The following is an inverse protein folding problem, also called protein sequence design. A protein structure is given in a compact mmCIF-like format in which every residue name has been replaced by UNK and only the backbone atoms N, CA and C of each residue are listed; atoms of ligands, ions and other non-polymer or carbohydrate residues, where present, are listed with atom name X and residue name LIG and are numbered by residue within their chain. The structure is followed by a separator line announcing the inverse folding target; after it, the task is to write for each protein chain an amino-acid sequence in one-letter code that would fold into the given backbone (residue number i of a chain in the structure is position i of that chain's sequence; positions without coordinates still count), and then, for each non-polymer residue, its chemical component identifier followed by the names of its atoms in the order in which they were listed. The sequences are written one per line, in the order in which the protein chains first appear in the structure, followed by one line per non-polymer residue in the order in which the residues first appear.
data_IF_676759736637
#
_entry.id   IF_676759736637
#
_cell.length_a   1.000
_cell.length_b   1.000
_cell.length_c   1.000
_cell.angle_alpha   90.00
_cell.angle_beta   90.00
_cell.angle_gamma   90.00
#
_symmetry.space_group_name_H-M   'P 1'
#
loop_
_entity.id
_entity.type
_entity.pdbx_description
1 polymer ?
#
# COMPACT_ATOMS: atom_id res chain seq x y z
N UNK A 1 -39.62 -13.59 9.58
CA UNK A 1 -38.92 -11.54 9.07
C UNK A 1 -38.10 -12.52 7.72
N UNK A 2 -37.91 -11.80 6.62
CA UNK A 2 -37.08 -11.99 5.53
C UNK A 2 -36.13 -11.75 6.00
N UNK A 3 -34.62 -12.09 5.59
CA UNK A 3 -33.24 -12.37 5.89
C UNK A 3 -32.45 -12.04 4.34
N UNK A 4 -31.53 -10.93 4.31
CA UNK A 4 -30.64 -11.36 3.46
C UNK A 4 -29.32 -12.21 3.71
N UNK A 5 -29.35 -13.10 2.91
CA UNK A 5 -28.06 -13.84 3.21
C UNK A 5 -26.35 -13.17 2.24
N UNK A 6 -25.49 -12.88 2.73
CA UNK A 6 -24.05 -13.06 2.28
C UNK A 6 -23.35 -14.14 2.93
N UNK A 7 -22.64 -14.48 1.51
CA UNK A 7 -21.81 -15.60 1.81
C UNK A 7 -20.55 -15.30 1.59
N UNK A 8 -19.35 -16.15 1.84
CA UNK A 8 -18.05 -15.46 1.91
C UNK A 8 -16.93 -16.49 3.08
N UNK A 9 -15.88 -16.16 2.48
CA UNK A 9 -14.75 -16.75 3.59
C UNK A 9 -14.23 -15.78 4.89
N UNK A 10 -14.22 -14.49 3.87
CA UNK A 10 -14.25 -13.53 5.15
C UNK A 10 -12.54 -12.93 5.77
N UNK A 11 -12.00 -13.49 4.93
CA UNK A 11 -10.52 -14.06 5.37
C UNK A 11 -9.49 -12.55 4.78
N UNK A 12 -8.85 -11.16 5.13
CA UNK A 12 -9.17 -10.69 6.33
C UNK A 12 -10.84 -10.00 6.41
N UNK A 13 -11.47 -10.25 7.58
CA UNK A 13 -12.55 -9.50 7.58
C UNK A 13 -12.14 -7.73 7.36
N UNK A 14 -12.72 -7.16 6.84
CA UNK A 14 -12.51 -5.64 6.15
C UNK A 14 -13.34 -4.98 6.07
N UNK A 15 -13.46 -3.87 6.02
CA UNK A 15 -14.59 -2.26 5.90
C UNK A 15 -15.12 -2.46 4.51
N UNK A 16 -14.73 -3.26 3.51
CA UNK A 16 -15.38 -3.48 2.75
C UNK A 16 -16.57 -4.55 2.59
N UNK A 17 -16.02 -5.68 3.15
CA UNK A 17 -17.27 -6.36 3.97
C UNK A 17 -18.46 -5.51 4.28
N UNK A 18 -17.86 -5.12 5.75
CA UNK A 18 -18.59 -4.36 6.48
C UNK A 18 -19.85 -3.19 5.66
N UNK A 19 -19.21 -2.07 4.93
CA UNK A 19 -19.95 -1.75 3.98
C UNK A 19 -21.11 -1.96 2.69
N UNK A 20 -20.45 -3.41 2.44
CA UNK A 20 -21.69 -4.26 1.75
C UNK A 20 -22.73 -4.48 2.92
N UNK A 21 -22.52 -5.38 3.79
CA UNK A 21 -23.38 -5.60 4.71
C UNK A 21 -24.47 -4.54 5.31
N UNK A 22 -23.60 -3.18 6.11
CA UNK A 22 -24.08 -1.93 6.29
C UNK A 22 -25.00 -1.40 5.37
N UNK A 23 -24.39 -1.12 4.49
CA UNK A 23 -25.59 -0.79 3.13
C UNK A 23 -27.30 -1.63 3.20
N UNK A 24 -27.08 -2.80 3.45
CA UNK A 24 -28.20 -3.39 3.77
C UNK A 24 -28.91 -3.43 4.93
N UNK A 25 -28.15 -3.75 6.09
CA UNK A 25 -28.48 -3.16 7.32
C UNK A 25 -29.47 -1.94 7.41
N UNK A 26 -28.64 -0.85 6.55
CA UNK A 26 -29.08 0.92 6.48
C UNK A 26 -30.77 0.61 5.85
N UNK A 27 -30.90 -0.20 4.69
CA UNK A 27 -32.06 -0.30 4.29
C UNK A 27 -33.52 -0.99 5.04
N UNK A 28 -32.92 -1.57 6.51
CA UNK A 28 -33.95 -1.66 7.15
C UNK A 28 -34.10 -3.33 7.52
N UNK A 29 -33.01 -4.51 6.69
CA UNK A 29 -33.32 -5.43 6.36
C UNK A 29 -32.44 -6.55 7.54
N UNK A 30 -32.92 -7.40 8.19
CA UNK A 30 -31.65 -8.06 8.54
C UNK A 30 -30.97 -9.25 8.02
N UNK A 31 -29.69 -9.12 8.17
CA UNK A 31 -28.73 -10.04 7.43
C UNK A 31 -28.15 -11.20 7.97
N UNK A 32 -28.20 -12.44 7.51
CA UNK A 32 -27.22 -13.50 7.75
C UNK A 32 -25.85 -13.44 7.01
N UNK A 33 -24.43 -13.90 7.71
CA UNK A 33 -23.35 -13.78 7.32
C UNK A 33 -22.91 -14.75 7.40
N UNK A 34 -23.12 -15.62 5.99
CA UNK A 34 -22.39 -17.32 6.41
C UNK A 34 -20.81 -17.20 6.04
N UNK A 35 -20.36 -17.50 7.35
CA UNK A 35 -18.71 -18.16 7.30
C UNK A 35 -18.86 -19.07 6.51
N UNK A 36 -17.50 -19.59 5.07
CA UNK A 36 -17.36 -21.00 4.75
C UNK A 36 -16.41 -21.32 5.66
N UNK A 37 -16.12 -23.09 5.67
CA UNK A 37 -15.40 -23.05 6.31
C UNK A 37 -13.94 -23.92 5.62
N UNK A 38 -12.96 -22.94 5.06
CA UNK A 38 -11.94 -23.18 4.43
C UNK A 38 -11.26 -23.79 4.96
N UNK A 39 -10.29 -24.36 4.17
CA UNK A 39 -8.82 -25.44 4.45
C UNK A 39 -7.64 -24.24 4.79
N UNK A 40 -6.97 -24.20 6.07
CA UNK A 40 -5.83 -23.48 6.53
C UNK A 40 -4.83 -23.83 5.36
N UNK A 41 -4.49 -22.46 5.80
CA UNK A 41 -2.88 -22.05 4.86
C UNK A 41 -2.44 -21.00 5.48
N UNK A 42 -1.44 -20.42 4.56
CA UNK A 42 -0.74 -18.92 4.92
C UNK A 42 -1.76 -17.63 4.59
N UNK A 43 -2.51 -18.24 3.39
CA UNK A 43 -3.36 -17.40 2.93
C UNK A 43 -4.57 -17.36 3.63
N UNK A 44 -4.83 -18.35 4.43
CA UNK A 44 -6.12 -18.36 5.13
C UNK A 44 -6.01 -18.72 6.46
N UNK A 45 -4.78 -18.48 7.84
CA UNK A 45 -4.11 -18.75 8.78
C UNK A 45 -5.65 -19.22 9.64
N UNK A 46 -6.45 -18.90 9.55
CA UNK A 46 -7.34 -19.06 11.43
C UNK A 46 -8.77 -20.02 10.66
N UNK A 47 -8.82 -20.84 11.66
CA UNK A 47 -9.89 -22.04 11.73
C UNK A 47 -11.40 -21.06 11.92
N UNK A 48 -12.29 -21.55 11.05
CA UNK A 48 -14.06 -20.97 10.93
C UNK A 48 -14.35 -20.77 12.48
N UNK A 49 -14.20 -21.12 13.48
CA UNK A 49 -14.82 -20.36 15.25
C UNK A 49 -14.36 -19.39 15.09
N UNK A 50 -13.39 -18.83 14.56
CA UNK A 50 -12.04 -18.10 15.37
C UNK A 50 -12.88 -16.31 14.29
N UNK A 51 -13.06 -17.23 13.36
CA UNK A 51 -13.55 -15.92 12.04
C UNK A 51 -15.18 -15.58 12.38
N UNK A 52 -15.58 -16.45 12.52
CA UNK A 52 -17.19 -16.37 13.21
C UNK A 52 -17.13 -15.41 14.37
N UNK A 53 -15.98 -15.85 15.59
CA UNK A 53 -16.40 -14.85 16.41
C UNK A 53 -15.60 -13.88 16.38
N UNK A 54 -15.18 -13.46 15.37
CA UNK A 54 -14.73 -12.30 15.19
C UNK A 54 -15.42 -11.42 14.33
N UNK A 55 -16.34 -12.05 13.40
CA UNK A 55 -17.47 -11.14 12.92
C UNK A 55 -18.49 -10.90 13.85
N UNK A 56 -18.77 -12.12 14.85
CA UNK A 56 -20.01 -11.73 15.50
C UNK A 56 -19.55 -10.40 16.71
N UNK A 57 -18.26 -10.39 16.74
CA UNK A 57 -17.61 -9.81 17.82
C UNK A 57 -18.23 -7.61 17.49
N UNK A 58 -17.63 -7.37 15.75
CA UNK A 58 -17.63 -6.37 15.52
C UNK A 58 -19.61 -5.99 15.26
N UNK A 59 -20.49 -6.81 14.85
CA UNK A 59 -21.80 -6.79 15.07
C UNK A 59 -22.55 -7.10 16.41
N UNK A 60 -22.11 -7.54 17.57
CA UNK A 60 -22.40 -8.00 18.25
C UNK A 60 -23.33 -6.54 19.10
N UNK A 61 -23.54 -5.72 19.11
CA UNK A 61 -24.84 -4.41 19.48
C UNK A 61 -25.36 -4.02 18.08
N UNK A 62 -25.54 -4.68 16.98
CA UNK A 62 -26.25 -4.78 15.73
C UNK A 62 -27.47 -5.35 15.75
N UNK A 63 -28.33 -4.94 16.00
CA UNK A 63 -29.86 -6.24 16.42
C UNK A 63 -29.79 -6.32 14.35
N UNK A 64 -30.84 -7.23 14.03
CA UNK A 64 -31.25 -7.92 12.83
C UNK A 64 -29.71 -8.80 12.06
N UNK A 65 -28.76 -8.93 13.22
CA UNK A 65 -27.30 -9.32 12.12
C UNK A 65 -27.05 -10.92 12.72
N UNK A 66 -27.06 -11.94 11.94
CA UNK A 66 -26.87 -13.51 12.30
C UNK A 66 -25.57 -14.00 11.42
N UNK A 67 -24.66 -14.84 12.13
CA UNK A 67 -23.65 -15.29 11.81
C UNK A 67 -23.40 -16.56 11.93
N UNK A 68 -23.48 -17.08 10.50
CA UNK A 68 -23.37 -18.93 10.78
C UNK A 68 -21.97 -19.65 10.17
N UNK A 69 -21.68 -20.38 10.25
CA UNK A 69 -20.99 -21.54 9.81
C UNK A 69 -21.28 -22.19 8.87
N UNK A 70 -20.95 -22.47 7.87
CA UNK A 70 -21.57 -23.64 6.94
C UNK A 70 -20.09 -24.38 5.96
N UNK A 71 -20.27 -25.35 5.34
CA UNK A 71 -19.51 -26.04 4.23
C UNK A 71 -18.82 -25.43 3.63
N UNK A 72 -17.29 -25.13 3.50
CA UNK A 72 -16.89 -25.08 1.95
C UNK A 72 -17.80 -25.14 0.87
N UNK A 73 -18.33 -24.29 0.35
CA UNK A 73 -19.50 -24.48 -0.64
C UNK A 73 -18.92 -24.08 -2.14
N UNK A 74 -18.79 -24.68 -3.06
CA UNK A 74 -18.48 -24.01 -4.53
C UNK A 74 -19.08 -23.41 -5.63
N UNK A 75 -20.53 -23.80 -5.26
CA UNK A 75 -21.45 -23.48 -5.74
C UNK A 75 -23.14 -22.72 -5.13
N UNK A 76 -23.99 -21.89 -5.61
CA UNK A 76 -25.03 -21.76 -5.18
C UNK A 76 -26.13 -21.83 -6.45
N UNK A 77 -26.70 -23.31 -6.53
CA UNK A 77 -27.97 -23.50 -7.78
C UNK A 77 -29.59 -23.08 -7.04
N UNK A 78 -30.72 -22.79 -8.16
CA UNK A 78 -31.74 -22.18 -7.29
C UNK A 78 -32.62 -22.77 -8.62
N UNK A 79 -33.29 -22.54 -8.13
CA UNK A 79 -34.88 -22.93 -9.21
C UNK A 79 -35.55 -21.93 -9.88
N UNK A 80 -36.84 -22.67 -10.48
CA UNK A 80 -37.63 -21.26 -10.69
C UNK A 80 -38.36 -21.30 -9.62
N UNK A 81 -38.88 -19.47 -9.03
CA UNK A 81 -40.43 -19.28 -8.36
C UNK A 81 -39.24 -19.57 -6.78
N UNK A 82 -37.90 -19.80 -6.58
CA UNK A 82 -37.77 -19.33 -5.32
C UNK A 82 -38.19 -18.96 -4.22
N UNK A 83 -38.77 -17.87 -4.63
CA UNK A 83 -39.33 -16.76 -3.89
C UNK A 83 -37.88 -15.15 -3.19
N UNK A 84 -37.27 -15.69 -3.54
CA UNK A 84 -35.77 -14.92 -3.65
C UNK A 84 -34.97 -14.47 -4.86
N UNK A 85 -34.33 -12.84 -4.66
CA UNK A 85 -33.57 -12.06 -6.00
C UNK A 85 -32.41 -12.53 -5.70
N UNK A 86 -31.25 -12.29 -6.46
CA UNK A 86 -29.83 -12.06 -6.20
C UNK A 86 -29.56 -10.77 -6.43
N UNK A 87 -29.17 -10.01 -5.97
CA UNK A 87 -29.02 -8.14 -5.95
C UNK A 87 -27.24 -8.40 -5.89
N UNK A 88 -26.78 -7.97 -6.72
CA UNK A 88 -25.23 -6.85 -6.53
C UNK A 88 -25.61 -5.72 -6.13
N UNK A 89 -24.76 -5.66 -4.94
CA UNK A 89 -24.45 -4.19 -4.40
C UNK A 89 -23.28 -3.75 -4.82
N UNK A 90 -23.65 -2.63 -5.44
CA UNK A 90 -22.25 -1.58 -6.11
C UNK A 90 -22.45 -0.45 -5.02
N UNK A 91 -21.09 -0.22 -4.42
CA UNK A 91 -20.75 1.39 -3.10
C UNK A 91 -20.74 2.11 -3.98
N UNK A 92 -21.23 3.06 -4.13
CA UNK A 92 -21.04 4.62 -5.37
C UNK A 92 -20.07 5.09 -4.47
N UNK A 93 -19.32 5.97 -4.96
CA UNK A 93 -17.96 6.53 -4.69
C UNK A 93 -16.99 6.16 -3.43
N UNK A 94 -17.19 4.57 -3.32
CA UNK A 94 -15.92 4.17 -2.37
C UNK A 94 -15.41 3.00 -3.32
N UNK A 95 -14.06 3.06 -4.09
CA UNK A 95 -13.34 2.28 -4.75
C UNK A 95 -13.41 0.67 -4.23
N UNK A 96 -14.48 0.39 -6.00
CA UNK A 96 -14.01 -0.87 -6.27
C UNK A 96 -12.96 -1.14 -6.36
N UNK A 97 -11.70 -1.30 -4.74
CA UNK A 97 -10.69 -1.98 -4.79
C UNK A 97 -10.68 -2.60 -2.77
N UNK A 98 -11.63 -3.21 -2.49
CA UNK A 98 -10.97 -4.14 -1.50
C UNK A 98 -11.50 -5.52 -2.04
N UNK A 99 -11.12 -5.65 -3.11
CA UNK A 99 -10.94 -7.42 -3.18
C UNK A 99 -9.49 -7.75 -2.12
N UNK A 100 -9.51 -8.79 -1.42
CA UNK A 100 -8.54 -9.39 -0.83
C UNK A 100 -7.39 -9.86 -1.66
N UNK A 101 -7.49 -9.45 -2.62
CA UNK A 101 -6.38 -9.26 -3.38
C UNK A 101 -5.45 -8.48 -3.94
N UNK A 102 -6.58 -6.94 -3.95
CA UNK A 102 -5.82 -5.54 -3.80
C UNK A 102 -5.39 -5.29 -2.42
N UNK A 103 -5.91 -5.47 -1.29
CA UNK A 103 -5.35 -5.45 0.23
C UNK A 103 -3.77 -5.94 0.12
N UNK A 104 -3.67 -7.16 -0.61
CA UNK A 104 -1.87 -7.49 -0.71
C UNK A 104 -1.11 -6.92 -1.76
N UNK A 105 -2.08 -6.35 -2.67
CA UNK A 105 -1.04 -4.86 -3.35
C UNK A 105 -0.87 -4.03 -2.84
N UNK A 106 -1.73 -3.60 -1.84
CA UNK A 106 -1.50 -2.04 -0.65
C UNK A 106 -0.83 -2.17 0.74
N UNK A 107 -0.04 -3.54 0.16
CA UNK A 107 1.33 -2.92 1.12
C UNK A 107 1.77 -1.06 0.97
N UNK A 108 1.40 -0.64 2.52
CA UNK A 108 2.39 0.30 1.99
C UNK A 108 3.61 0.75 1.66
N UNK A 109 3.58 1.69 0.67
CA UNK A 109 5.03 1.24 -0.14
C UNK A 109 6.08 2.38 0.45
N UNK A 110 7.15 1.22 0.35
CA UNK A 110 8.78 1.60 0.57
C UNK A 110 9.07 1.96 -0.86
N UNK A 111 9.39 3.43 -1.27
CA UNK A 111 9.74 3.94 -1.97
C UNK A 111 11.45 4.05 -1.87
N UNK A 112 12.60 3.91 -3.17
CA UNK A 112 13.43 3.86 -2.97
C UNK A 112 14.29 4.73 -3.97
N UNK A 113 14.81 6.52 -3.41
CA UNK A 113 15.27 6.69 -4.71
C UNK A 113 16.94 7.04 -4.42
N UNK A 114 17.67 6.01 -5.98
CA UNK A 114 18.79 6.25 -5.68
C UNK A 114 19.33 6.55 -6.72
N UNK A 115 20.62 7.59 -6.74
CA UNK A 115 21.09 8.50 -7.56
C UNK A 115 22.82 8.95 -6.81
N UNK A 116 23.37 9.49 -7.59
CA UNK A 116 24.49 10.31 -6.68
C UNK A 116 24.31 11.91 -6.65
N UNK A 117 24.94 12.45 -5.53
CA UNK A 117 24.98 13.15 -5.00
C UNK A 117 23.93 14.61 -5.90
N UNK A 118 23.23 15.56 -5.19
CA UNK A 118 22.92 16.42 -6.53
C UNK A 118 22.25 16.04 -7.41
N UNK A 119 21.33 14.95 -7.65
CA UNK A 119 20.70 14.12 -8.71
C UNK A 119 19.28 14.86 -8.18
N UNK A 120 18.56 15.62 -7.14
CA UNK A 120 17.36 15.58 -6.98
C UNK A 120 16.59 14.74 -6.38
N UNK A 121 17.23 13.69 -5.84
CA UNK A 121 17.13 12.63 -4.64
C UNK A 121 15.17 13.56 -3.47
N UNK A 122 16.13 14.68 -2.88
CA UNK A 122 15.84 15.11 -1.57
C UNK A 122 14.29 15.74 -2.29
N UNK A 123 14.56 16.59 -3.67
CA UNK A 123 13.77 17.31 -3.80
C UNK A 123 12.42 16.39 -4.35
N UNK A 124 12.73 15.08 -4.96
CA UNK A 124 11.58 14.60 -5.28
C UNK A 124 11.12 13.97 -4.04
N UNK A 125 11.84 13.55 -2.85
CA UNK A 125 11.12 13.04 -2.02
C UNK A 125 10.36 13.96 -1.05
N UNK A 126 10.78 15.18 -1.05
CA UNK A 126 9.71 16.09 -0.26
C UNK A 126 8.36 16.36 -0.89
N UNK A 127 8.32 16.40 -2.37
CA UNK A 127 7.58 16.47 -3.18
C UNK A 127 6.59 14.84 -2.96
N UNK A 128 6.85 14.35 -2.84
CA UNK A 128 6.13 12.46 -2.38
C UNK A 128 6.21 12.74 -1.50
N UNK A 129 6.32 13.30 -0.01
CA UNK A 129 6.33 13.25 0.86
C UNK A 129 4.58 13.60 1.30
N UNK A 130 4.39 14.92 0.65
CA UNK A 130 2.62 15.71 0.99
C UNK A 130 1.51 14.56 0.17
N UNK A 131 2.25 14.40 -1.44
CA UNK A 131 1.34 13.90 -2.40
C UNK A 131 0.91 12.53 -1.47
N UNK A 132 1.69 11.60 -1.30
CA UNK A 132 1.60 9.97 -0.58
C UNK A 132 1.27 10.18 0.83
N UNK A 133 1.36 11.33 1.49
CA UNK A 133 1.18 11.04 3.43
C UNK A 133 2.50 9.80 3.65
N UNK A 134 3.50 10.84 3.21
CA UNK A 134 4.86 9.36 3.45
C UNK A 134 5.86 10.11 4.47
N UNK A 135 6.78 9.45 5.23
CA UNK A 135 7.49 9.70 6.18
C UNK A 135 9.16 9.36 4.81
N UNK A 136 9.68 11.13 5.26
CA UNK A 136 11.20 10.79 4.42
C UNK A 136 11.93 10.45 5.20
N UNK A 137 12.43 9.25 4.55
CA UNK A 137 14.10 9.18 5.39
C UNK A 137 15.20 9.34 4.26
N UNK A 138 15.58 10.84 4.94
CA UNK A 138 16.54 11.64 3.79
C UNK A 138 18.24 11.09 4.72
N UNK A 139 19.07 10.80 3.60
CA UNK A 139 20.23 10.17 3.26
C UNK A 139 20.97 11.40 4.78
N UNK A 140 21.01 12.61 4.50
CA UNK A 140 21.69 13.71 5.42
C UNK A 140 21.01 13.30 6.88
N UNK A 141 19.77 13.22 6.96
CA UNK A 141 19.25 13.13 8.79
C UNK A 141 19.28 12.00 9.22
N UNK A 142 19.33 11.06 8.27
CA UNK A 142 19.78 9.58 8.90
C UNK A 142 21.26 9.36 9.04
N UNK A 143 22.17 9.82 8.41
CA UNK A 143 23.81 10.14 8.68
C UNK A 143 23.34 10.68 10.10
N UNK A 144 22.88 12.18 10.29
CA UNK A 144 23.11 12.79 11.83
C UNK A 144 22.67 11.94 12.85
N UNK A 145 20.85 11.43 12.34
CA UNK A 145 20.71 10.67 13.76
C UNK A 145 20.97 8.94 13.77
N UNK A 146 20.79 8.00 13.19
CA UNK A 146 21.24 6.33 13.22
C UNK A 146 22.21 6.13 12.51
N UNK A 147 23.08 7.00 12.14
CA UNK A 147 24.61 6.72 11.72
C UNK A 147 25.36 7.81 11.85
N UNK A 148 25.20 8.54 12.80
CA UNK A 148 26.12 9.15 13.43
C UNK A 148 27.86 8.69 14.21
N UNK A 149 28.02 7.48 14.09
CA UNK A 149 28.82 6.80 14.46
C UNK A 149 29.58 5.66 12.51
N UNK A 150 29.22 5.87 11.93
CA UNK A 150 29.49 5.56 10.14
C UNK A 150 30.15 6.94 9.54
N UNK A 151 31.52 6.28 8.81
CA UNK A 151 32.14 7.31 7.69
C UNK A 151 31.40 7.01 6.85
N UNK A 152 32.12 6.67 5.65
CA UNK A 152 32.28 6.93 4.28
C UNK A 152 32.87 5.29 3.77
N UNK A 153 33.26 4.49 4.56
CA UNK A 153 33.79 3.33 3.59
C UNK A 153 32.98 2.53 3.10
N UNK A 154 33.06 2.12 2.00
CA UNK A 154 32.47 0.36 1.39
C UNK A 154 31.11 -0.16 2.37
N UNK A 155 31.94 -0.42 3.51
CA UNK A 155 31.06 -1.33 4.59
C UNK A 155 30.04 -0.37 5.29
N UNK A 156 30.76 0.66 5.83
CA UNK A 156 29.97 1.97 6.65
C UNK A 156 29.13 2.19 5.57
N UNK A 157 28.75 2.66 4.34
CA UNK A 157 27.94 2.78 3.34
C UNK A 157 26.91 1.98 3.55
N UNK A 158 27.45 0.68 3.44
CA UNK A 158 26.39 -0.65 3.23
C UNK A 158 25.82 -0.64 4.62
N UNK A 159 26.44 -0.48 5.86
CA UNK A 159 25.31 -0.78 7.33
C UNK A 159 24.62 0.58 7.02
N UNK A 160 25.12 1.12 6.71
CA UNK A 160 24.05 2.75 6.40
C UNK A 160 22.41 2.60 5.98
N UNK A 161 22.96 2.70 5.01
CA UNK A 161 21.83 1.47 4.05
C UNK A 161 20.85 0.50 4.79
N UNK A 162 21.35 -0.46 5.01
CA UNK A 162 21.10 -1.90 5.85
C UNK A 162 19.96 -1.31 6.97
N UNK A 163 20.49 -0.16 7.71
CA UNK A 163 20.02 0.58 8.87
C UNK A 163 18.74 0.90 8.74
N UNK A 164 18.86 2.11 7.62
CA UNK A 164 17.76 2.99 6.85
C UNK A 164 16.44 2.12 6.52
N UNK A 165 16.78 0.70 5.38
CA UNK A 165 16.43 -0.44 5.27
C UNK A 165 15.27 -0.75 6.19
N UNK A 166 15.97 -1.05 7.48
CA UNK A 166 15.33 -1.99 8.77
C UNK A 166 14.32 -0.82 9.38
N UNK A 167 14.77 0.47 9.26
CA UNK A 167 13.66 1.53 9.40
C UNK A 167 12.70 2.06 8.80
N UNK A 168 13.02 1.81 7.59
CA UNK A 168 11.88 1.76 6.47
C UNK A 168 10.66 0.83 6.71
N UNK A 169 11.17 -0.93 6.61
CA UNK A 169 10.28 -1.72 7.16
C UNK A 169 9.70 -1.85 8.36
N UNK A 170 9.99 -1.01 9.45
CA UNK A 170 9.31 -1.18 10.65
C UNK A 170 7.70 0.46 10.74
N UNK A 171 8.63 0.98 9.89
CA UNK A 171 7.78 2.47 9.53
C UNK A 171 5.88 1.83 8.66
N UNK A 172 6.84 0.92 7.78
CA UNK A 172 5.49 -0.06 6.69
C UNK A 172 4.88 -0.48 7.51
N UNK A 173 5.35 -1.85 8.38
CA UNK A 173 4.72 -2.73 9.19
C UNK A 173 3.41 -1.83 10.08
N UNK A 174 4.29 -0.64 10.49
CA UNK A 174 3.15 0.22 11.31
C UNK A 174 2.05 0.91 10.78
N UNK A 175 2.26 0.87 9.27
CA UNK A 175 1.24 1.53 8.09
C UNK A 175 1.64 2.70 7.91
N UNK A 176 2.85 3.27 7.77
CA UNK A 176 3.46 4.62 6.85
C UNK A 176 3.71 3.93 5.43
N UNK A 177 3.32 5.10 4.39
CA UNK A 177 4.67 5.57 3.48
C UNK A 177 5.68 5.68 3.37
N UNK A 178 6.75 5.16 3.31
CA UNK A 178 8.01 5.75 3.31
C UNK A 178 9.00 6.20 1.81
N UNK A 179 9.20 7.15 2.04
CA UNK A 179 10.25 7.42 0.86
C UNK A 179 11.40 7.58 1.32
N UNK A 180 12.56 6.93 1.15
CA UNK A 180 13.93 7.15 1.82
C UNK A 180 14.56 7.85 0.36
N UNK A 181 15.38 8.79 0.47
CA UNK A 181 16.03 9.52 -0.09
C UNK A 181 17.66 9.21 0.07
N UNK A 182 18.29 8.32 -0.35
CA UNK A 182 19.81 7.91 -0.43
C UNK A 182 20.36 7.03 -1.14
N UNK A 183 21.85 7.33 -1.31
CA UNK A 183 22.34 7.09 -2.66
C UNK A 183 22.52 5.53 -2.77
N UNK A 184 22.97 4.61 -1.99
CA UNK A 184 22.66 3.33 -2.21
C UNK A 184 24.14 2.81 -3.12
N UNK A 185 25.18 3.20 -3.58
CA UNK A 185 26.01 3.00 -4.41
C UNK A 185 26.24 1.83 -4.93
N UNK A 186 26.66 0.81 -4.22
CA UNK A 186 26.62 -0.67 -4.26
C UNK A 186 25.53 -1.29 -4.79
N UNK A 187 25.12 -2.19 -6.24
CA UNK A 187 24.79 -3.07 -6.55
C UNK A 187 24.50 -4.53 -5.60
N UNK A 188 25.30 -4.57 -4.86
CA UNK A 188 25.16 -5.74 -4.08
C UNK A 188 24.06 -5.54 -2.69
N UNK A 189 24.95 -4.16 -1.58
CA UNK A 189 23.69 -3.62 -0.80
C UNK A 189 22.19 -3.32 -1.36
N UNK A 190 21.94 -3.19 -2.51
CA UNK A 190 20.63 -2.73 -3.12
C UNK A 190 20.31 -4.09 -3.24
N UNK A 191 20.83 -4.92 -3.60
CA UNK A 191 20.26 -6.51 -3.85
C UNK A 191 19.57 -7.33 -2.38
N UNK A 192 20.73 -7.09 -1.16
CA UNK A 192 20.70 -7.20 0.13
C UNK A 192 19.03 -6.31 0.78
N UNK A 193 18.90 -5.01 0.58
CA UNK A 193 17.99 -4.12 0.36
C UNK A 193 16.74 -4.94 0.16
N UNK A 194 16.65 -4.84 -1.25
CA UNK A 194 15.66 -5.63 -2.15
C UNK A 194 15.01 -7.20 -1.68
N UNK A 195 15.88 -8.08 -1.04
CA UNK A 195 15.73 -9.17 0.11
C UNK A 195 15.11 -8.93 0.91
N UNK A 196 15.55 -7.30 1.63
CA UNK A 196 14.89 -7.31 2.91
C UNK A 196 13.29 -7.10 2.90
N UNK A 197 13.87 -5.56 2.12
CA UNK A 197 12.53 -5.15 1.89
C UNK A 197 11.25 -5.05 0.79
N UNK A 198 11.97 -5.15 -0.75
CA UNK A 198 11.26 -5.47 -1.61
C UNK A 198 10.96 -4.30 -2.16
N UNK A 199 11.52 -2.73 -1.88
CA UNK A 199 10.69 -1.63 -2.30
C UNK A 199 10.70 -0.97 -3.62
N UNK A 200 10.12 -0.30 -4.11
CA UNK A 200 9.79 0.10 -5.29
C UNK A 200 11.14 1.23 -5.79
N UNK A 201 12.41 0.33 -6.41
CA UNK A 201 13.77 1.12 -6.71
C UNK A 201 12.94 2.16 -7.76
N UNK A 202 13.61 3.94 -7.44
CA UNK A 202 13.22 4.86 -8.78
C UNK A 202 15.18 4.88 -8.64
N UNK A 203 15.57 4.96 -9.67
CA UNK A 203 17.13 5.31 -10.20
C UNK A 203 17.30 6.68 -10.52
N UNK A 204 17.34 8.23 -9.96
CA UNK A 204 17.66 9.52 -10.47
C UNK A 204 18.80 9.60 -11.14
N UNK A 205 19.17 10.05 -12.66
CA UNK A 205 20.57 10.21 -13.51
C UNK A 205 20.70 11.39 -13.00
N UNK A 206 22.29 11.51 -13.13
CA UNK A 206 22.78 12.81 -13.24
C UNK A 206 23.82 12.93 -12.01
N UNK A 207 23.99 14.29 -11.30
CA UNK A 207 24.06 14.66 -10.00
C UNK A 207 26.12 14.18 -10.27
N UNK A 208 26.82 14.99 -8.92
CA UNK A 208 28.38 14.50 -9.09
C UNK A 208 28.74 13.15 -8.99
N UNK A 209 29.80 12.97 -9.86
CA UNK A 209 30.34 11.96 -9.29
C UNK A 209 31.32 12.02 -8.29
N UNK A 210 30.80 11.17 -7.16
CA UNK A 210 32.05 11.34 -6.34
C UNK A 210 33.36 11.16 -6.65
N UNK A 211 34.55 11.66 -6.24
CA UNK A 211 35.86 11.53 -6.59
C UNK A 211 36.59 10.23 -5.93
N UNK A 212 35.58 9.76 -5.00
CA UNK A 212 36.42 8.26 -3.84
C UNK A 212 36.03 7.10 -3.97
N UNK A 213 34.21 7.23 -4.36
CA UNK A 213 33.49 6.20 -4.35
C UNK A 213 32.42 5.83 -5.64
N UNK A 214 32.89 4.78 -6.78
CA UNK A 214 32.01 4.47 -7.58
C UNK A 214 30.80 4.51 -7.37
N UNK A 215 29.63 4.66 -7.75
CA UNK A 215 28.28 4.59 -8.56
C UNK A 215 27.78 3.57 -9.34
N UNK A 216 27.65 2.29 -8.44
CA UNK A 216 26.97 1.32 -9.46
C UNK A 216 25.77 1.64 -10.17
N UNK A 217 25.39 1.82 -11.96
CA UNK A 217 23.97 2.55 -11.88
C UNK A 217 23.41 0.82 -11.98
N UNK A 218 22.14 1.14 -11.30
CA UNK A 218 21.41 0.13 -11.21
C UNK A 218 20.64 -0.14 -12.79
N UNK A 219 21.18 -1.63 -12.85
CA UNK A 219 20.60 -2.43 -13.85
C UNK A 219 19.05 -2.66 -14.32
N UNK A 220 18.07 -2.82 -13.43
CA UNK A 220 17.01 -3.24 -13.37
C UNK A 220 15.90 -2.29 -12.13
N UNK A 221 16.05 -0.91 -12.32
CA UNK A 221 15.31 -0.57 -11.37
C UNK A 221 13.94 -0.65 -11.82
N UNK A 222 12.57 -0.01 -10.88
CA UNK A 222 11.51 0.06 -11.19
C UNK A 222 10.84 0.86 -12.17
N UNK A 223 11.82 2.28 -11.98
CA UNK A 223 11.61 3.37 -12.63
C UNK A 223 12.92 4.19 -12.79
N UNK A 224 13.02 4.66 -14.28
CA UNK A 224 14.39 5.66 -14.09
C UNK A 224 14.08 7.15 -14.45
N UNK A 225 14.10 8.34 -13.91
CA UNK A 225 14.19 9.46 -13.83
C UNK A 225 15.46 10.23 -14.39
N UNK A 226 15.03 11.25 -15.30
CA UNK A 226 15.94 11.99 -16.45
C UNK A 226 16.05 13.27 -16.23
N UNK A 227 16.09 14.22 -14.34
CA UNK A 227 16.02 15.72 -14.54
C UNK A 227 16.91 16.47 -15.72
N UNK A 228 17.01 16.02 -16.70
CA UNK A 228 17.49 16.67 -17.81
C UNK A 228 16.45 16.80 -19.02
N UNK A 229 16.28 15.56 -19.12
CA UNK A 229 14.98 15.36 -19.92
C UNK A 229 13.55 15.64 -19.58
N UNK A 230 13.14 15.65 -18.44
CA UNK A 230 11.95 15.93 -17.86
C UNK A 230 12.43 17.14 -16.64
N UNK A 231 10.70 17.88 -16.40
CA UNK A 231 11.05 18.42 -15.19
C UNK A 231 10.52 17.61 -14.28
N UNK A 232 10.69 18.70 -12.63
CA UNK A 232 10.47 17.33 -11.63
C UNK A 232 9.08 17.34 -11.01
N UNK A 233 7.81 18.03 -11.34
CA UNK A 233 6.88 17.82 -11.87
C UNK A 233 6.39 16.70 -12.61
N UNK A 234 6.68 16.89 -14.11
CA UNK A 234 6.06 15.37 -14.67
C UNK A 234 7.10 14.11 -14.33
N UNK A 235 8.38 14.33 -13.34
CA UNK A 235 8.58 13.09 -12.60
C UNK A 235 7.95 13.04 -11.59
N UNK A 236 7.58 13.75 -10.52
CA UNK A 236 6.38 13.40 -9.38
C UNK A 236 5.42 12.79 -10.41
N UNK A 237 4.53 13.21 -11.12
CA UNK A 237 3.25 12.80 -11.92
C UNK A 237 3.35 10.82 -12.40
N UNK A 238 5.16 10.66 -12.40
CA UNK A 238 4.93 9.11 -13.70
C UNK A 238 5.08 8.76 -11.84
N UNK A 239 6.10 8.84 -10.77
CA UNK A 239 6.23 8.32 -10.22
C UNK A 239 4.77 7.83 -9.35
N UNK A 240 3.73 9.08 -9.50
CA UNK A 240 2.65 9.02 -8.50
C UNK A 240 1.81 7.78 -9.79
N UNK A 241 1.39 7.89 -10.95
CA UNK A 241 1.11 6.73 -11.88
C UNK A 241 1.66 5.56 -11.76
N UNK A 242 2.61 5.00 -11.31
CA UNK A 242 3.07 4.03 -11.27
C UNK A 242 2.86 3.43 -9.74
N UNK A 243 3.13 4.16 -9.03
CA UNK A 243 3.36 3.91 -7.23
C UNK A 243 1.88 4.19 -6.71
N UNK A 244 0.66 4.70 -7.45
CA UNK A 244 -0.54 5.51 -6.73
C UNK A 244 -1.86 4.88 -7.30
N UNK A 245 -1.65 4.58 -8.52
CA UNK A 245 -2.65 3.84 -9.00
C UNK A 245 -4.37 4.10 -8.70
N UNK A 246 -4.26 5.47 -9.46
CA UNK A 246 -5.66 6.09 -9.42
C UNK A 246 -5.59 7.39 -7.91
N UNK A 247 -5.16 8.80 -8.73
CA UNK A 247 -6.52 9.61 -9.28
C UNK A 247 -5.83 10.81 -9.97
N UNK A 248 -6.28 11.31 -10.91
CA UNK A 248 -6.55 12.55 -11.59
C UNK A 248 -6.91 13.47 -10.24
N UNK A 249 -5.84 13.95 -9.85
CA UNK A 249 -6.14 15.30 -9.24
C UNK A 249 -6.54 15.84 -10.13
N UNK A 250 -8.21 16.33 -10.52
CA UNK A 250 -8.56 17.29 -10.69
C UNK A 250 -7.64 18.73 -10.52
N UNK A 251 -7.35 19.68 -11.22
CA UNK A 251 -7.06 20.69 -11.51
C UNK A 251 -7.75 21.71 -10.35
N UNK A 252 -7.16 21.88 -9.31
CA UNK A 252 -8.12 23.05 -8.66
C UNK A 252 -7.44 24.70 -9.13
N UNK A 253 -7.82 24.61 -9.96
CA UNK A 253 -7.95 25.96 -10.74
C UNK A 253 -8.49 27.05 -9.36
N UNK A 254 -7.63 27.98 -8.44
CA UNK A 254 -7.83 28.77 -7.86
C UNK A 254 -7.81 29.77 -8.79
N UNK A 255 -8.56 30.59 -9.44
CA UNK A 255 -8.86 31.44 -10.30
C UNK A 255 -8.69 32.60 -8.89
N UNK A 256 -7.50 33.38 -9.19
CA UNK A 256 -6.93 34.36 -8.47
C UNK A 256 -7.46 35.64 -9.64
N UNK A 257 -9.06 35.70 -8.88
CA UNK A 257 -9.45 37.43 -9.16
C UNK A 257 -8.52 38.48 -8.95
N UNK A 258 -7.61 38.75 -10.13
CA UNK A 258 -7.32 40.08 -9.79
C UNK A 258 -8.28 41.32 -9.14
N UNK A 259 -8.40 41.76 -8.24
CA UNK A 259 -8.78 43.54 -7.99
C UNK A 259 -8.50 44.36 -9.05
N UNK A 260 -8.48 44.70 -9.32
CA UNK A 260 -8.51 46.21 -9.52
C UNK A 260 -10.15 46.93 -9.67
#
# INVERSE_FOLDING_TARGET
MSKSLFIGRYQPFHDGHKALIDTVLKEGKPVVIAVRDTPLSEKNPYPIHERVDRIKSVYKKTKGVEVIAIPDITEVCYGRDVGWSVRQIRLENQKESISATKIRNNKKRVIWLTGNTGSGKSSLAYLLKDRLNAIVLDGDEMRASISSDLGFSKEEREEHNLRVARLAKILNEQGHNVVVSVIAPFRATRAKITKLINPYWIYIKGGKVGSKTPYEIPKKPDLTIDPTEESLLNSLEKVLKEVGGLKNIATSGKNLKTKK
#
